data_IF_074541907651
#
_entry.id   IF_074541907651
#
_cell.length_a   1.000
_cell.length_b   1.000
_cell.length_c   1.000
_cell.angle_alpha   90.00
_cell.angle_beta   90.00
_cell.angle_gamma   90.00
#
_symmetry.space_group_name_H-M   'P 1'
#
loop_
_entity.id
_entity.type
_entity.pdbx_description
1 polymer ?
#
# COMPACT_ATOMS: atom_id res chain seq x y z
N UNK A 1 -29.17 7.80 -8.02
CA UNK A 1 -28.66 8.15 -9.46
C UNK A 1 -26.79 8.58 -9.26
N UNK A 2 -25.91 7.54 -10.21
CA UNK A 2 -25.00 8.32 -9.78
C UNK A 2 -24.35 9.24 -11.17
N UNK A 3 -23.38 10.49 -10.31
CA UNK A 3 -22.78 11.77 -11.06
C UNK A 3 -21.27 11.47 -11.14
N UNK A 4 -21.17 11.95 -12.76
CA UNK A 4 -19.46 11.92 -12.92
C UNK A 4 -19.21 13.17 -13.10
N UNK A 5 -17.57 13.99 -12.53
CA UNK A 5 -16.94 14.63 -13.16
C UNK A 5 -15.71 14.63 -13.28
N UNK A 6 -15.41 15.50 -14.40
CA UNK A 6 -13.49 15.69 -14.34
C UNK A 6 -12.81 16.10 -13.28
N UNK A 7 -13.18 16.36 -12.50
CA UNK A 7 -12.33 17.37 -11.45
C UNK A 7 -13.03 17.14 -10.09
N UNK A 8 -12.76 17.32 -8.77
CA UNK A 8 -13.82 17.51 -7.57
C UNK A 8 -14.44 18.28 -7.95
N UNK A 9 -15.83 18.57 -7.65
CA UNK A 9 -16.52 20.09 -7.53
C UNK A 9 -16.67 21.13 -6.65
N UNK A 10 -16.20 22.06 -7.14
CA UNK A 10 -16.08 23.80 -6.50
C UNK A 10 -17.46 23.98 -5.33
N UNK A 11 -18.16 22.66 -4.82
CA UNK A 11 -19.25 23.40 -3.90
C UNK A 11 -18.90 23.03 -2.70
N UNK A 12 -17.57 22.17 -2.47
CA UNK A 12 -16.69 21.53 -1.34
C UNK A 12 -17.57 20.65 -1.22
N UNK A 13 -18.80 19.34 -0.90
CA UNK A 13 -19.26 19.06 -0.30
C UNK A 13 -18.24 17.19 -0.27
N UNK A 14 -18.51 16.98 -1.75
CA UNK A 14 -17.10 15.67 -1.84
C UNK A 14 -16.08 16.36 -0.97
N UNK A 15 -15.44 16.87 -1.11
CA UNK A 15 -14.25 17.50 -0.60
C UNK A 15 -14.35 16.69 0.95
N UNK A 16 -15.18 17.79 1.53
CA UNK A 16 -15.39 17.77 3.36
C UNK A 16 -16.11 15.86 3.45
N UNK A 17 -16.86 15.14 2.68
CA UNK A 17 -17.01 14.17 3.03
C UNK A 17 -15.94 12.94 2.61
N UNK A 18 -14.72 13.26 1.72
CA UNK A 18 -13.48 12.26 1.78
C UNK A 18 -12.55 12.76 2.52
N UNK A 19 -12.48 13.76 3.87
CA UNK A 19 -11.86 14.31 4.71
C UNK A 19 -12.37 13.69 6.08
N UNK A 20 -13.45 13.68 6.06
CA UNK A 20 -13.95 12.74 6.99
C UNK A 20 -14.13 11.55 7.26
N UNK A 21 -13.26 10.71 6.31
CA UNK A 21 -13.25 9.28 6.54
C UNK A 21 -12.13 8.65 6.76
N UNK A 22 -12.29 7.68 7.64
CA UNK A 22 -11.53 7.39 8.58
C UNK A 22 -10.20 6.10 7.76
N UNK A 23 -11.22 5.51 6.65
CA UNK A 23 -10.42 4.94 5.80
C UNK A 23 -10.53 4.60 4.29
N UNK A 24 -10.14 4.66 3.29
CA UNK A 24 -10.25 4.39 2.19
C UNK A 24 -9.84 3.19 1.23
N UNK A 25 -10.05 2.82 0.21
CA UNK A 25 -9.61 1.60 -0.79
C UNK A 25 -8.93 2.36 -2.00
N UNK A 26 -7.64 1.26 -2.23
CA UNK A 26 -7.20 1.54 -3.30
C UNK A 26 -7.37 0.18 -4.10
N UNK A 27 -7.10 0.87 -5.34
CA UNK A 27 -7.66 -0.41 -6.46
C UNK A 27 -6.80 -0.17 -7.58
N UNK A 28 -5.88 -1.16 -7.89
CA UNK A 28 -5.16 -1.33 -9.29
C UNK A 28 -5.31 -2.28 -9.83
N UNK A 29 -4.49 -2.78 -11.14
CA UNK A 29 -4.24 -4.12 -11.79
C UNK A 29 -3.35 -3.72 -12.58
N UNK A 30 -2.81 -4.57 -12.99
CA UNK A 30 -1.93 -5.31 -14.14
C UNK A 30 -2.71 -4.62 -15.36
N UNK A 31 -1.63 -4.25 -16.47
CA UNK A 31 -2.30 -3.69 -17.84
C UNK A 31 -3.06 -4.92 -18.18
N UNK A 32 -2.87 -5.83 -18.42
CA UNK A 32 -3.17 -7.29 -19.06
C UNK A 32 -2.80 -8.22 -18.36
N UNK A 33 -4.11 -9.28 -17.80
CA UNK A 33 -3.92 -10.59 -16.89
C UNK A 33 -4.16 -10.07 -15.82
N UNK A 34 -3.47 -11.02 -14.89
CA UNK A 34 -3.17 -10.79 -13.62
C UNK A 34 -4.17 -10.44 -12.40
N UNK A 35 -4.13 -10.16 -11.46
CA UNK A 35 -4.90 -10.05 -9.63
C UNK A 35 -5.22 -8.86 -10.00
N UNK A 36 -6.21 -7.85 -9.77
CA UNK A 36 -7.16 -6.98 -9.13
C UNK A 36 -6.87 -6.63 -7.88
N UNK A 37 -6.39 -6.48 -7.56
CA UNK A 37 -5.92 -5.34 -6.24
C UNK A 37 -6.46 -4.43 -5.70
N UNK A 38 -7.16 -4.93 -4.16
CA UNK A 38 -8.04 -4.01 -3.34
C UNK A 38 -7.61 -4.03 -1.95
N UNK A 39 -7.13 -2.82 -1.27
CA UNK A 39 -6.36 -2.61 -0.16
C UNK A 39 -6.89 -1.68 0.51
N UNK A 40 -7.53 -2.05 1.75
CA UNK A 40 -7.56 -0.85 2.81
C UNK A 40 -6.38 0.21 3.23
N UNK A 41 -6.77 1.64 3.55
CA UNK A 41 -6.04 2.35 4.17
C UNK A 41 -6.37 3.34 5.05
N UNK A 42 -5.98 3.36 6.27
CA UNK A 42 -6.30 4.11 7.33
C UNK A 42 -4.82 5.28 7.83
N UNK A 43 -5.15 5.30 8.97
CA UNK A 43 -3.92 6.32 9.77
C UNK A 43 -4.36 7.67 9.10
N UNK A 44 -5.18 8.27 8.24
CA UNK A 44 -5.28 9.73 7.94
C UNK A 44 -3.93 9.76 7.24
N UNK A 45 -3.63 8.78 6.30
CA UNK A 45 -2.99 8.51 5.12
C UNK A 45 -2.90 9.31 3.80
N UNK A 46 -4.18 9.94 3.43
CA UNK A 46 -4.66 10.54 2.31
C UNK A 46 -4.73 12.37 2.20
N UNK A 47 -4.29 12.86 1.42
CA UNK A 47 -4.26 14.36 1.36
C UNK A 47 -4.53 14.60 -0.16
N UNK A 48 -6.23 15.47 -0.27
CA UNK A 48 -6.42 16.40 -1.25
C UNK A 48 -5.07 17.63 -1.77
N UNK A 49 -4.98 17.54 -2.96
CA UNK A 49 -3.64 18.72 -3.20
C UNK A 49 -4.55 19.67 -3.35
N UNK A 50 -5.57 19.43 -4.78
CA UNK A 50 -6.25 20.88 -5.04
C UNK A 50 -7.43 19.44 -6.38
N UNK A 51 -8.46 20.37 -6.99
CA UNK A 51 -9.18 19.59 -7.70
C UNK A 51 -9.07 18.52 -8.25
N UNK A 52 -7.80 18.39 -8.56
CA UNK A 52 -7.24 17.37 -9.52
C UNK A 52 -5.92 16.58 -9.44
N UNK A 53 -5.87 16.75 -8.12
CA UNK A 53 -4.52 15.96 -7.36
C UNK A 53 -4.66 16.05 -6.34
N UNK A 54 -4.48 14.42 -5.65
CA UNK A 54 -4.46 13.73 -4.32
C UNK A 54 -3.34 13.12 -4.51
N UNK A 55 -2.81 12.83 -3.35
CA UNK A 55 -1.71 11.48 -3.05
C UNK A 55 -2.11 10.62 -1.60
N UNK A 56 -1.45 9.85 -1.24
CA UNK A 56 -1.74 9.00 -0.28
C UNK A 56 0.28 8.59 0.67
N UNK A 57 0.00 8.64 1.72
CA UNK A 57 1.11 7.79 2.19
C UNK A 57 1.09 6.06 2.15
N UNK A 58 1.60 5.40 1.46
CA UNK A 58 1.94 4.34 0.58
C UNK A 58 2.79 3.72 2.36
N UNK A 59 1.88 2.13 3.24
CA UNK A 59 2.63 2.23 4.23
C UNK A 59 3.10 0.46 3.87
N UNK A 60 4.65 0.08 4.58
CA UNK A 60 4.64 -1.13 4.44
C UNK A 60 3.79 -2.01 4.23
N UNK A 61 4.00 -3.47 4.04
CA UNK A 61 3.26 -4.62 4.42
C UNK A 61 3.75 -5.58 3.74
N UNK A 62 3.40 -6.82 3.52
CA UNK A 62 3.71 -7.81 2.96
C UNK A 62 3.81 -8.04 1.31
N UNK A 63 3.14 -7.80 0.62
CA UNK A 63 2.34 -6.98 -0.49
C UNK A 63 2.93 -5.68 -1.07
N UNK A 64 3.12 -5.53 -2.80
CA UNK A 64 3.60 -4.33 -3.61
C UNK A 64 2.79 -4.20 -4.13
N UNK A 65 1.46 -4.85 -4.83
CA UNK A 65 0.81 -4.68 -5.80
C UNK A 65 0.82 -3.21 -6.45
N UNK A 66 -0.02 -2.45 -5.49
CA UNK A 66 0.04 -1.24 -5.82
C UNK A 66 1.33 -0.62 -6.75
N UNK A 67 1.92 -0.50 -6.11
CA UNK A 67 3.69 0.10 -6.76
C UNK A 67 3.97 -0.37 -8.08
N UNK A 68 3.51 -1.79 -8.03
CA UNK A 68 4.05 -2.90 -9.12
C UNK A 68 3.24 -2.80 -10.17
N UNK A 69 2.03 -2.54 -10.48
CA UNK A 69 0.78 -1.88 -11.09
C UNK A 69 1.28 -0.29 -11.85
N UNK A 70 1.69 0.46 -11.29
CA UNK A 70 1.70 1.62 -11.63
C UNK A 70 3.09 1.88 -11.89
N UNK A 71 3.85 1.42 -11.94
CA UNK A 71 5.53 0.95 -12.31
C UNK A 71 5.08 0.54 -13.86
N UNK A 72 4.35 -0.75 -13.67
CA UNK A 72 4.38 -1.24 -15.17
C UNK A 72 4.00 -0.13 -16.36
N UNK A 73 4.79 0.02 -17.79
CA UNK A 73 4.81 0.52 -18.52
C UNK A 73 3.81 0.75 -19.08
N UNK A 74 2.82 2.07 -19.18
CA UNK A 74 1.83 1.72 -19.96
C UNK A 74 0.95 1.85 -19.31
N UNK A 75 0.82 1.63 -17.87
CA UNK A 75 -0.25 1.23 -17.04
C UNK A 75 -0.75 2.71 -16.33
N UNK A 76 -0.21 3.27 -14.62
CA UNK A 76 -0.71 3.90 -14.06
C UNK A 76 -2.21 4.00 -13.25
N UNK A 77 -2.74 2.97 -14.10
CA UNK A 77 -4.35 2.97 -13.40
C UNK A 77 -4.62 3.08 -12.23
N UNK A 78 -5.48 3.56 -11.03
CA UNK A 78 -5.50 3.83 -10.04
C UNK A 78 -7.09 4.38 -9.63
N UNK A 79 -7.59 3.34 -8.80
CA UNK A 79 -8.61 4.11 -8.25
C UNK A 79 -9.02 4.38 -6.61
N UNK A 80 -8.97 5.34 -6.12
CA UNK A 80 -9.39 5.52 -4.70
C UNK A 80 -11.34 5.25 -4.54
N UNK A 81 -11.41 5.00 -3.14
CA UNK A 81 -13.02 4.69 -2.98
C UNK A 81 -12.80 5.11 -1.57
N UNK A 82 -13.75 5.85 -1.45
CA UNK A 82 -13.90 6.32 -0.17
C UNK A 82 -15.90 5.80 0.25
N UNK A 83 -16.37 5.33 1.58
CA UNK A 83 -17.86 5.05 1.69
C UNK A 83 -17.70 5.44 2.94
N UNK A 84 -19.21 5.86 3.49
CA UNK A 84 -19.45 6.46 4.37
C UNK A 84 -19.75 5.74 5.52
N UNK A 85 -19.53 4.99 6.26
CA UNK A 85 -19.84 4.18 7.93
C UNK A 85 -20.81 5.14 8.45
N UNK A 86 -20.57 6.46 9.01
CA UNK A 86 -21.15 6.82 9.02
C UNK A 86 -22.24 8.00 8.53
N UNK A 87 -23.31 8.62 9.30
CA UNK A 87 -23.70 10.08 8.50
C UNK A 87 -24.72 9.08 7.09
N UNK A 88 -24.81 10.09 6.41
CA UNK A 88 -25.86 10.20 5.39
C UNK A 88 -25.00 9.04 4.30
N UNK A 89 -25.52 8.52 3.60
CA UNK A 89 -25.02 6.95 2.54
C UNK A 89 -24.28 7.69 1.49
N UNK A 90 -23.26 7.92 1.45
CA UNK A 90 -22.29 8.16 -0.09
C UNK A 90 -21.39 7.57 -0.27
N UNK A 91 -20.91 7.31 -1.96
CA UNK A 91 -19.72 6.40 -2.19
C UNK A 91 -19.20 7.29 -3.16
N UNK A 92 -17.85 7.33 -2.90
CA UNK A 92 -17.04 8.79 -3.88
C UNK A 92 -15.96 7.90 -4.18
N UNK A 93 -15.84 8.00 -5.74
CA UNK A 93 -14.09 7.35 -6.36
C UNK A 93 -13.62 8.32 -7.01
N UNK A 94 -12.47 8.45 -6.85
CA UNK A 94 -11.13 8.99 -8.10
C UNK A 94 -10.63 8.64 -8.96
N UNK A 95 -10.98 8.57 -10.02
CA UNK A 95 -10.24 7.75 -10.73
C UNK A 95 -8.70 8.49 -11.37
N UNK A 96 -7.80 8.04 -11.48
CA UNK A 96 -6.67 8.51 -12.04
C UNK A 96 -5.29 7.70 -12.68
N UNK A 97 -4.39 8.47 -12.69
CA UNK A 97 -2.99 7.91 -12.94
C UNK A 97 -2.23 8.19 -11.38
N UNK A 98 -1.64 7.60 -11.43
CA UNK A 98 -0.46 7.25 -10.16
C UNK A 98 1.09 6.90 -10.53
N UNK A 99 1.70 7.72 -9.46
CA UNK A 99 2.78 7.79 -10.01
C UNK A 99 3.64 7.78 -8.44
N UNK A 100 4.77 6.92 -8.70
CA UNK A 100 5.37 6.41 -7.19
C UNK A 100 6.44 7.71 -6.77
N UNK A 101 6.52 7.35 -5.30
CA UNK A 101 7.86 8.27 -5.42
C UNK A 101 8.22 7.35 -3.76
N UNK A 102 9.58 6.91 -4.27
CA UNK A 102 9.68 5.98 -3.07
C UNK A 102 10.42 6.72 -1.90
N UNK A 103 10.54 6.00 -0.74
CA UNK A 103 10.89 7.19 0.24
C UNK A 103 12.55 7.07 0.39
N UNK A 104 13.27 7.89 0.48
CA UNK A 104 14.93 8.08 0.21
C UNK A 104 15.14 8.49 -0.72
N UNK A 105 14.20 8.49 -2.13
CA UNK A 105 14.74 9.60 -3.02
C UNK A 105 14.20 11.28 -2.83
N UNK A 106 14.83 12.18 -3.48
CA UNK A 106 14.51 13.44 -3.53
C UNK A 106 13.09 14.17 -4.20
N UNK A 107 12.71 13.11 -4.42
CA UNK A 107 11.64 13.27 -5.07
C UNK A 107 10.25 12.99 -3.84
N UNK A 108 10.97 12.10 -3.10
CA UNK A 108 10.23 11.89 -1.90
C UNK A 108 9.82 12.78 -1.11
N UNK A 109 11.29 12.80 -0.39
CA UNK A 109 11.30 14.14 0.32
C UNK A 109 10.21 15.46 0.05
N UNK A 110 10.59 16.20 -0.67
CA UNK A 110 9.80 17.25 -1.26
C UNK A 110 8.53 17.50 -0.96
N UNK A 111 8.09 16.37 -0.67
CA UNK A 111 6.25 16.17 -0.42
C UNK A 111 6.31 16.80 1.04
N UNK A 112 7.53 16.55 1.91
CA UNK A 112 7.22 16.84 3.12
C UNK A 112 8.12 18.23 3.81
N UNK A 113 8.72 18.84 2.65
CA UNK A 113 9.41 20.11 2.60
C UNK A 113 8.40 21.23 2.65
N UNK A 114 8.48 22.03 3.94
CA UNK A 114 7.51 23.00 4.05
C UNK A 114 7.64 24.42 3.15
N UNK A 115 6.39 24.07 3.01
CA UNK A 115 5.78 25.55 1.94
C UNK A 115 5.31 26.22 2.62
N UNK A 116 6.29 27.66 2.15
CA UNK A 116 6.19 28.94 2.63
C UNK A 116 4.40 28.97 1.85
N UNK A 117 3.49 29.55 3.29
CA UNK A 117 2.03 30.03 3.02
C UNK A 117 0.80 28.84 3.47
N UNK A 118 1.53 27.58 3.49
CA UNK A 118 0.26 26.89 3.29
C UNK A 118 0.04 26.37 5.15
N UNK A 119 -0.75 26.84 5.46
CA UNK A 119 -1.90 26.12 6.56
C UNK A 119 -2.13 24.80 6.48
N UNK A 120 -1.89 23.72 5.48
CA UNK A 120 -1.61 22.46 5.05
C UNK A 120 -0.72 21.59 6.19
N UNK A 121 0.37 22.03 6.14
CA UNK A 121 1.39 21.11 6.33
C UNK A 121 1.04 20.21 8.48
N UNK A 122 0.42 21.35 9.02
CA UNK A 122 0.68 21.16 10.59
C UNK A 122 -0.97 19.34 10.75
N UNK A 123 -1.23 18.79 9.60
CA UNK A 123 -2.45 17.63 9.88
C UNK A 123 -2.15 16.75 9.43
N UNK A 124 -0.99 16.56 8.58
CA UNK A 124 -0.87 15.41 7.54
C UNK A 124 0.50 14.80 8.13
N UNK A 125 0.34 13.37 8.42
CA UNK A 125 1.61 12.67 8.74
C UNK A 125 2.58 12.42 8.56
N UNK A 126 3.86 12.72 8.57
CA UNK A 126 4.96 12.77 8.10
C UNK A 126 5.48 11.21 7.94
N UNK A 127 7.04 10.81 7.45
CA UNK A 127 6.90 10.03 7.50
C UNK A 127 7.60 9.27 8.52
N UNK A 128 8.24 10.13 9.47
CA UNK A 128 8.58 10.10 10.69
C UNK A 128 7.73 10.29 11.39
N UNK A 129 6.42 10.59 11.39
CA UNK A 129 5.12 10.20 12.15
C UNK A 129 4.55 8.76 12.29
N UNK A 130 4.76 8.54 10.65
CA UNK A 130 4.23 7.47 10.25
C UNK A 130 5.16 6.06 9.94
N UNK A 131 6.09 5.31 11.36
CA UNK A 131 6.59 4.70 10.50
C UNK A 131 6.19 3.39 9.26
N UNK A 132 7.13 2.97 9.09
CA UNK A 132 6.83 1.98 7.45
C UNK A 132 6.35 2.46 6.50
N UNK A 133 6.25 4.16 6.11
CA UNK A 133 5.85 4.69 5.25
C UNK A 133 7.21 4.46 4.12
N UNK A 134 6.71 3.59 2.59
CA UNK A 134 7.58 3.04 2.01
C UNK A 134 7.68 4.01 0.87
N UNK A 135 6.58 4.85 0.59
CA UNK A 135 6.64 5.51 -0.56
C UNK A 135 5.42 7.16 -0.69
N UNK A 136 5.14 7.67 -1.43
CA UNK A 136 4.24 8.45 -1.85
C UNK A 136 3.56 8.28 -2.85
N UNK A 137 2.78 7.49 -2.91
CA UNK A 137 1.85 7.35 -4.36
C UNK A 137 0.89 8.80 -4.67
N UNK A 138 1.48 9.64 -5.95
CA UNK A 138 0.50 10.84 -6.51
C UNK A 138 -0.27 10.13 -7.40
N UNK A 139 -1.78 11.25 -7.48
CA UNK A 139 -2.45 10.60 -8.31
C UNK A 139 -2.91 12.32 -9.00
N UNK A 140 -2.68 12.10 -10.26
CA UNK A 140 -3.59 13.14 -11.05
C UNK A 140 -4.98 11.81 -11.21
N UNK A 141 -5.67 13.39 -11.01
CA UNK A 141 -7.48 12.55 -10.72
C UNK A 141 -8.02 12.86 -12.64
N UNK A 142 -8.31 12.20 -12.71
CA UNK A 142 -8.97 12.09 -14.24
C UNK A 142 -10.89 11.94 -14.52
N UNK A 143 -10.99 11.92 -13.12
CA UNK A 143 -12.52 11.54 -13.20
C UNK A 143 -12.94 11.20 -11.50
N UNK A 144 -14.61 11.60 -11.34
CA UNK A 144 -14.91 11.86 -10.18
C UNK A 144 -15.91 11.32 -10.52
N UNK A 145 -16.72 10.15 -9.49
CA UNK A 145 -17.57 9.43 -9.09
C UNK A 145 -18.45 9.48 -7.80
N UNK A 146 -19.65 9.99 -7.83
CA UNK A 146 -20.37 9.80 -6.58
C UNK A 146 -22.09 9.06 -7.02
N UNK A 147 -21.78 8.17 -6.06
CA UNK A 147 -23.27 7.51 -5.83
C UNK A 147 -23.79 7.70 -4.16
N UNK A 148 -24.79 6.89 -4.36
CA UNK A 148 -25.48 6.97 -2.81
C UNK A 148 -24.79 5.83 -2.22
N UNK A 149 -24.37 5.19 -1.37
CA UNK A 149 -24.22 3.96 -0.60
C UNK A 149 -25.51 3.12 0.31
N UNK A 150 -26.25 2.95 -0.09
CA UNK A 150 -27.42 3.03 0.87
C UNK A 150 -27.50 1.11 1.07
N UNK A 151 -25.93 0.09 0.51
CA UNK A 151 -25.48 -0.67 0.59
C UNK A 151 -24.74 -0.85 1.55
N UNK A 152 -24.10 0.29 2.01
CA UNK A 152 -22.91 0.10 2.92
C UNK A 152 -23.70 0.18 4.59
N UNK A 153 -22.99 -0.54 4.89
CA UNK A 153 -23.79 -0.82 6.74
C UNK A 153 -22.97 0.23 7.16
N UNK A 154 -23.90 0.73 8.52
CA UNK A 154 -23.13 1.69 9.59
C UNK A 154 -22.52 0.90 10.79
N UNK A 155 -21.37 1.70 10.73
CA UNK A 155 -19.76 1.23 11.65
C UNK A 155 -19.91 2.49 12.42
N UNK A 156 -19.21 2.44 13.40
CA UNK A 156 -18.46 2.95 14.39
C UNK A 156 -17.08 3.39 14.08
N UNK A 157 -16.20 4.25 13.96
CA UNK A 157 -14.91 3.88 14.18
C UNK A 157 -14.63 4.29 15.83
N UNK A 158 -13.87 3.54 15.79
CA UNK A 158 -13.37 3.23 17.97
C UNK A 158 -12.03 3.70 17.83
N UNK A 159 -11.04 3.45 17.32
CA UNK A 159 -9.58 4.08 17.41
C UNK A 159 -9.20 3.18 16.10
N UNK A 160 -7.77 3.82 15.86
CA UNK A 160 -6.25 3.58 14.56
C UNK A 160 -5.60 2.02 15.77
N UNK A 161 -5.70 0.70 14.89
CA UNK A 161 -4.72 -0.27 15.45
C UNK A 161 -3.39 0.33 15.25
N UNK A 162 -2.19 -0.44 16.51
CA UNK A 162 -1.11 0.75 16.59
C UNK A 162 0.03 -0.44 16.32
N UNK A 163 -0.22 -1.61 15.75
CA UNK A 163 0.45 -3.07 15.38
C UNK A 163 1.58 -2.45 14.31
N UNK A 164 1.00 -2.22 13.30
CA UNK A 164 1.78 -2.15 12.41
C UNK A 164 3.03 -1.16 12.69
N UNK A 165 2.64 0.31 12.93
CA UNK A 165 3.38 1.41 13.71
C UNK A 165 4.41 1.36 14.45
N UNK A 166 3.77 0.35 15.39
CA UNK A 166 5.06 -0.46 16.37
C UNK A 166 5.77 -1.32 15.57
N UNK A 167 5.76 -1.84 14.99
CA UNK A 167 6.39 -3.14 14.30
C UNK A 167 7.32 -2.50 13.56
N UNK A 168 6.88 -1.57 12.61
CA UNK A 168 7.69 -0.16 11.66
C UNK A 168 8.61 0.08 12.35
N UNK A 169 8.48 1.33 13.19
CA UNK A 169 9.07 2.09 14.31
C UNK A 169 9.84 1.16 14.72
N UNK A 170 10.03 -0.19 15.47
CA UNK A 170 10.68 -0.84 16.67
C UNK A 170 11.96 -1.75 14.57
N UNK A 171 11.79 -1.59 13.59
CA UNK A 171 12.63 -1.98 11.95
C UNK A 171 12.98 -0.62 11.95
N UNK A 172 12.75 0.26 11.67
CA UNK A 172 13.43 1.77 11.38
C UNK A 172 14.55 1.97 12.52
N UNK A 173 14.27 1.89 13.46
CA UNK A 173 14.45 1.68 15.14
C UNK A 173 15.96 1.45 14.71
N UNK A 174 16.33 -0.03 14.47
CA UNK A 174 16.71 -1.19 14.44
C UNK A 174 17.99 -0.77 12.94
N UNK A 175 17.11 -0.34 12.31
CA UNK A 175 17.73 -0.23 10.66
C UNK A 175 18.65 1.17 11.23
N UNK A 176 18.45 2.18 12.23
CA UNK A 176 19.26 3.80 12.07
C UNK A 176 20.59 2.95 13.40
N UNK A 177 20.34 2.02 14.33
CA UNK A 177 21.33 1.64 15.27
C UNK A 177 22.68 0.67 14.17
N UNK A 178 22.27 0.31 13.07
CA UNK A 178 23.07 -0.46 12.20
C UNK A 178 23.52 -0.39 11.06
N UNK A 179 24.97 -0.62 11.14
CA UNK A 179 26.02 0.23 9.71
C UNK A 179 25.31 -0.30 8.78
N UNK A 180 24.97 -1.75 8.43
CA UNK A 180 24.83 -2.33 7.33
C UNK A 180 23.34 -2.83 7.22
N UNK A 181 21.98 -2.07 7.36
CA UNK A 181 20.65 -2.71 7.54
C UNK A 181 20.49 -4.09 6.98
N UNK A 182 21.16 -4.21 5.63
CA UNK A 182 20.75 -5.21 4.78
C UNK A 182 21.28 -6.58 5.18
N UNK A 183 22.17 -6.05 6.18
CA UNK A 183 22.80 -7.84 6.83
C UNK A 183 21.93 -8.68 7.49
N UNK A 184 20.84 -7.47 8.05
CA UNK A 184 19.67 -7.93 9.27
C UNK A 184 19.48 -8.57 8.74
N UNK A 185 18.18 -9.64 9.57
CA UNK A 185 17.41 -10.81 9.26
C UNK A 185 15.68 -9.63 9.13
N UNK A 186 15.23 -10.17 7.81
CA UNK A 186 13.89 -9.17 7.62
C UNK A 186 13.15 -9.06 8.57
N UNK A 187 12.99 -9.78 9.54
CA UNK A 187 12.07 -9.58 10.71
C UNK A 187 12.65 -8.32 11.62
N UNK A 188 13.80 -7.72 11.41
CA UNK A 188 14.89 -7.03 11.90
C UNK A 188 14.96 -5.65 11.74
N UNK A 189 14.89 -5.57 10.10
CA UNK A 189 15.13 -4.47 9.64
C UNK A 189 13.93 -3.86 8.75
N UNK A 190 13.41 -2.94 8.31
CA UNK A 190 12.95 -2.39 7.67
C UNK A 190 12.90 -2.48 6.00
N UNK A 191 14.60 -1.99 5.91
CA UNK A 191 15.10 -1.90 4.25
C UNK A 191 15.36 -3.57 4.03
N UNK A 192 15.88 -4.19 4.88
CA UNK A 192 15.72 -5.89 4.51
C UNK A 192 14.33 -6.18 4.20
N UNK A 193 13.39 -5.92 5.10
CA UNK A 193 11.59 -6.49 4.53
C UNK A 193 10.98 -5.87 3.28
N UNK A 194 11.66 -4.52 2.88
CA UNK A 194 11.22 -4.31 1.55
C UNK A 194 11.91 -4.49 0.52
N UNK A 195 13.60 -4.87 0.62
CA UNK A 195 14.26 -5.65 -0.63
C UNK A 195 13.74 -7.33 -0.36
N UNK A 196 13.36 -7.87 0.56
CA UNK A 196 12.79 -9.11 0.22
C UNK A 196 11.27 -9.71 -0.04
N UNK A 197 10.37 -8.18 0.53
CA UNK A 197 8.57 -8.93 -0.09
C UNK A 197 8.46 -7.44 -1.00
N UNK A 198 8.96 -6.60 -1.40
CA UNK A 198 8.63 -5.44 -2.36
C UNK A 198 9.18 -4.93 -2.99
N UNK A 199 9.87 -6.01 -3.30
CA UNK A 199 10.60 -5.75 -4.80
C UNK A 199 9.34 -6.46 -6.76
N UNK A 200 8.57 -7.21 -5.83
CA UNK A 200 7.58 -8.09 -6.89
C UNK A 200 6.64 -8.42 -6.50
N UNK A 201 5.31 -8.37 -7.22
CA UNK A 201 4.53 -8.14 -6.77
C UNK A 201 3.50 -10.09 -7.21
N UNK A 202 2.49 -10.48 -6.32
CA UNK A 202 2.21 -11.30 -6.87
C UNK A 202 1.87 -12.07 -8.52
N UNK A 203 2.11 -10.97 -8.94
CA UNK A 203 2.04 -11.66 -10.72
C UNK A 203 3.54 -11.53 -11.41
N UNK A 204 4.37 -11.19 -10.70
CA UNK A 204 5.78 -10.88 -10.87
C UNK A 204 5.84 -9.52 -11.49
N UNK A 205 5.26 -8.66 -11.76
CA UNK A 205 5.71 -7.66 -11.85
C UNK A 205 6.66 -6.72 -10.82
N UNK A 206 8.00 -5.66 -11.90
CA UNK A 206 8.80 -5.79 -10.64
C UNK A 206 7.85 -4.33 -9.71
N UNK A 207 8.30 -4.11 -8.70
CA UNK A 207 8.18 -3.16 -6.94
C UNK A 207 8.99 -1.99 -6.53
N UNK A 208 9.12 -2.02 -5.70
CA UNK A 208 10.27 -0.95 -5.22
C UNK A 208 11.58 -1.21 -5.88
N UNK A 209 12.13 -0.11 -6.78
CA UNK A 209 13.22 0.09 -7.45
C UNK A 209 14.44 0.21 -6.79
N UNK A 210 14.34 0.97 -6.12
CA UNK A 210 15.44 1.24 -5.23
C UNK A 210 16.14 0.22 -3.98
N UNK A 211 15.12 -0.89 -3.48
CA UNK A 211 15.75 -1.58 -3.35
C UNK A 211 16.11 -3.36 -3.80
N UNK A 212 15.52 -2.96 -5.32
CA UNK A 212 15.50 -4.07 -6.30
C UNK A 212 17.25 -4.80 -6.23
N UNK A 213 17.97 -3.82 -6.49
CA UNK A 213 19.29 -4.42 -6.64
C UNK A 213 19.62 -5.37 -5.31
N UNK A 214 19.20 -5.17 -4.27
CA UNK A 214 18.91 -5.83 -2.68
C UNK A 214 18.21 -6.94 -2.97
N UNK A 215 17.68 -7.14 -3.70
CA UNK A 215 16.81 -8.47 -3.33
C UNK A 215 17.24 -9.87 -3.41
N UNK A 216 16.71 -10.23 -2.04
CA UNK A 216 17.44 -11.76 -1.45
C UNK A 216 16.43 -12.67 -2.06
N UNK A 217 16.77 -13.35 -3.23
CA UNK A 217 15.78 -14.73 -3.38
C UNK A 217 15.92 -15.97 -2.49
N UNK A 218 16.86 -16.03 -1.87
CA UNK A 218 17.35 -16.85 -1.06
C UNK A 218 16.94 -16.69 0.43
N UNK A 219 16.66 -15.71 0.97
CA UNK A 219 15.81 -15.06 2.25
C UNK A 219 14.23 -15.54 2.11
N UNK A 220 14.18 -15.02 0.62
CA UNK A 220 12.55 -15.38 0.17
C UNK A 220 12.23 -16.88 0.19
N UNK A 221 13.09 -17.84 -0.62
CA UNK A 221 12.73 -19.02 -0.10
C UNK A 221 13.08 -19.69 0.90
N UNK A 222 13.61 -19.07 2.40
CA UNK A 222 13.86 -19.72 3.39
C UNK A 222 12.40 -19.59 3.93
N UNK A 223 11.88 -17.95 3.78
CA UNK A 223 10.81 -18.25 4.87
C UNK A 223 9.41 -18.69 3.96
N UNK A 224 9.12 -19.06 2.66
CA UNK A 224 8.33 -20.08 2.15
C UNK A 224 8.56 -21.11 2.48
N UNK A 225 9.60 -21.70 2.19
CA UNK A 225 9.43 -23.08 2.85
C UNK A 225 9.44 -23.36 4.60
N UNK A 226 9.56 -21.84 5.55
CA UNK A 226 9.46 -22.59 6.99
C UNK A 226 8.19 -22.60 7.43
N UNK A 227 6.86 -21.28 5.90
CA UNK A 227 5.98 -21.42 5.96
C UNK A 227 5.07 -22.64 5.56
N UNK A 228 5.63 -23.74 5.06
CA UNK A 228 5.19 -24.79 4.20
C UNK A 228 4.64 -24.48 2.70
N UNK A 229 5.14 -22.91 2.24
CA UNK A 229 4.41 -22.64 1.07
C UNK A 229 5.35 -22.44 -0.22
N UNK A 230 4.99 -23.08 -1.34
CA UNK A 230 5.75 -23.56 -2.31
C UNK A 230 6.48 -21.42 -2.97
N UNK A 231 7.91 -21.58 -3.23
CA UNK A 231 8.60 -20.40 -3.39
C UNK A 231 7.54 -19.99 -4.99
N UNK A 232 7.31 -18.51 -5.30
CA UNK A 232 7.03 -18.18 -6.38
C UNK A 232 8.21 -17.65 -6.23
N UNK A 233 8.84 -18.31 -7.57
CA UNK A 233 10.07 -17.48 -8.33
C UNK A 233 10.11 -16.57 -9.34
N UNK A 234 10.59 -15.29 -9.34
CA UNK A 234 10.36 -14.10 -9.87
C UNK A 234 10.84 -14.78 -11.06
N UNK A 235 9.81 -14.70 -11.99
CA UNK A 235 9.84 -14.27 -13.39
C UNK A 235 11.30 -14.55 -14.22
N UNK A 236 11.69 -15.91 -14.35
CA UNK A 236 12.73 -15.91 -15.11
C UNK A 236 13.11 -14.57 -16.32
N UNK A 237 13.90 -14.10 -16.19
CA UNK A 237 14.31 -12.96 -17.27
C UNK A 237 14.38 -13.27 -18.57
N UNK A 238 14.21 -14.72 -19.00
CA UNK A 238 13.91 -14.96 -20.43
C UNK A 238 12.03 -15.09 -20.53
N UNK A 239 11.31 -14.67 -20.17
CA UNK A 239 10.11 -15.19 -20.74
C UNK A 239 8.90 -13.85 -20.72
N UNK A 240 10.01 -12.67 -21.24
CA UNK A 240 9.08 -11.72 -21.74
C UNK A 240 8.82 -11.70 -23.17
N UNK A 241 8.89 -13.10 -23.92
CA UNK A 241 8.23 -13.38 -25.12
C UNK A 241 7.53 -14.51 -25.20
N UNK A 242 6.10 -14.07 -25.27
CA UNK A 242 5.72 -14.98 -25.87
C UNK A 242 4.51 -15.93 -24.58
N UNK A 243 3.30 -14.82 -24.12
CA UNK A 243 2.90 -15.72 -23.17
C UNK A 243 0.94 -15.96 -23.85
N UNK A 244 0.72 -16.08 -25.11
CA UNK A 244 0.06 -17.26 -25.86
C UNK A 244 0.06 -18.44 -25.73
N UNK A 245 -0.33 -18.98 -25.06
CA UNK A 245 -1.69 -20.46 -25.26
C UNK A 245 -1.64 -21.25 -23.35
N UNK A 246 -2.36 -20.85 -22.70
CA UNK A 246 -3.47 -22.19 -22.21
C UNK A 246 -2.79 -22.46 -21.32
N UNK A 247 -3.67 -22.57 -20.05
CA UNK A 247 -4.21 -23.83 -18.67
C UNK A 247 -3.34 -24.02 -18.07
N UNK A 248 -4.23 -24.25 -16.86
CA UNK A 248 -4.35 -24.92 -15.47
C UNK A 248 -3.10 -24.48 -14.49
N UNK A 249 -3.42 -24.01 -13.36
CA UNK A 249 -3.12 -23.77 -12.11
C UNK A 249 -3.89 -23.18 -11.16
N UNK A 250 -5.27 -22.89 -11.15
CA UNK A 250 -6.14 -21.70 -10.51
C UNK A 250 -6.16 -21.71 -8.79
N UNK A 251 -5.22 -22.80 -8.34
CA UNK A 251 -5.82 -23.45 -6.63
C UNK A 251 -4.86 -22.67 -5.94
N UNK A 252 -3.60 -22.29 -5.61
CA UNK A 252 -2.55 -22.31 -4.53
C UNK A 252 -2.19 -20.68 -4.39
N UNK A 253 -2.80 -19.71 -5.24
CA UNK A 253 -2.57 -18.48 -5.05
C UNK A 253 -3.96 -17.72 -3.94
N UNK A 254 -4.50 -18.26 -3.78
CA UNK A 254 -5.85 -17.41 -2.81
C UNK A 254 -4.80 -17.59 -1.24
N UNK A 255 -3.83 -18.90 -0.77
CA UNK A 255 -3.71 -19.26 0.27
C UNK A 255 -2.33 -18.02 0.49
N UNK A 256 -1.86 -17.56 -0.11
CA UNK A 256 -0.70 -16.57 0.31
C UNK A 256 -0.99 -15.26 0.57
N UNK A 257 -1.63 -14.66 0.49
CA UNK A 257 -2.55 -13.52 1.32
C UNK A 257 -3.03 -13.90 3.18
N UNK A 258 -3.36 -15.09 3.08
CA UNK A 258 -4.41 -15.72 3.93
C UNK A 258 -3.23 -16.13 5.15
N UNK A 259 -2.28 -16.97 4.37
CA UNK A 259 -1.07 -17.81 5.50
C UNK A 259 -0.54 -16.63 6.11
N UNK A 260 0.53 -15.65 5.11
CA UNK A 260 1.20 -14.70 5.59
C UNK A 260 0.45 -13.67 6.85
N UNK A 261 -0.99 -13.27 6.48
CA UNK A 261 -1.67 -12.73 7.68
C UNK A 261 -1.48 -13.71 8.81
N UNK A 262 -1.88 -15.02 8.88
CA UNK A 262 -2.16 -15.73 9.67
C UNK A 262 -0.83 -16.15 10.33
N UNK A 263 0.22 -16.10 9.66
CA UNK A 263 2.02 -16.94 10.31
C UNK A 263 2.13 -15.23 11.31
N UNK A 264 1.78 -14.21 10.58
CA UNK A 264 2.09 -13.04 11.59
C UNK A 264 1.39 -12.95 12.73
N UNK A 265 0.08 -13.03 12.58
CA UNK A 265 -0.90 -13.16 13.46
C UNK A 265 -0.50 -14.23 14.82
N UNK A 266 0.11 -15.22 14.43
CA UNK A 266 0.27 -16.61 15.01
C UNK A 266 1.69 -16.68 16.39
N UNK A 267 2.34 -16.02 15.18
CA UNK A 267 3.71 -15.20 16.48
C UNK A 267 3.65 -14.42 17.24
N UNK A 268 3.03 -13.12 16.29
CA UNK A 268 2.33 -12.02 17.72
C UNK A 268 1.76 -12.70 18.75
N UNK A 269 0.49 -13.55 18.57
CA UNK A 269 0.08 -13.72 19.44
C UNK A 269 0.46 -15.08 20.73
N UNK A 270 1.62 -15.46 19.79
CA UNK A 270 2.56 -16.60 20.74
C UNK A 270 3.05 -16.14 21.64
N UNK A 271 4.01 -14.64 21.44
CA UNK A 271 5.12 -13.61 21.95
C UNK A 271 4.24 -12.91 23.10
N UNK A 272 2.64 -12.51 22.69
CA UNK A 272 1.90 -12.02 23.42
C UNK A 272 1.70 -12.72 25.29
N UNK A 273 1.25 -14.05 24.69
CA UNK A 273 0.83 -14.73 25.52
C UNK A 273 2.05 -15.45 26.63
N UNK A 274 3.44 -14.96 26.28
CA UNK A 274 4.89 -15.14 26.90
C UNK A 274 5.12 -13.82 27.83
N UNK A 275 4.71 -13.10 27.74
CA UNK A 275 4.58 -11.56 28.18
C UNK A 275 3.36 -11.46 29.50
N UNK A 276 2.84 -11.95 29.18
CA UNK A 276 1.44 -11.80 29.91
C UNK A 276 1.50 -12.93 31.15
N UNK A 277 2.80 -13.68 31.32
CA UNK A 277 2.53 -14.52 32.69
C UNK A 277 4.03 -14.22 33.35
N UNK A 278 4.40 -13.61 33.49
CA UNK A 278 5.91 -12.55 34.53
C UNK A 278 4.66 -11.28 34.97
#
# INVERSE_FOLDING_TARGET
MGRFYDELPEDGKIVEFIREQKIFHVASAPLIGGHVNVSPRGYQTFKLVNRKACWFLDLSGSGNETISHLYEPGNGRITILFEAFEGPPNIVRLYGKGTVYERGTPEFDKFFEPKSGADDLYDFPTPEMTPGARAVIWIDITRVGSSCGYSVPLMQFVKEREQLNKWSARLEEKDAETEDPWELHFEQSMKKWWSTFNTWSIDGLPGMKRDAERYDPEGVREVMKDAGLKTLEPPSTKTTALRTKRGVGELNLILFGVVLGVTFMSVAQSRLRAIAWN
#
